data_IF_055606785564
#
_entry.id   IF_055606785564
#
_cell.length_a   1.000
_cell.length_b   1.000
_cell.length_c   1.000
_cell.angle_alpha   90.00
_cell.angle_beta   90.00
_cell.angle_gamma   90.00
#
_symmetry.space_group_name_H-M   'P 1'
#
loop_
_entity.id
_entity.type
_entity.pdbx_description
1 polymer ?
#
# COMPACT_ATOMS: atom_id res chain seq x y z
N UNK A 1 6.88 21.05 21.15
CA UNK A 1 8.17 20.26 21.97
C UNK A 1 7.35 18.79 21.64
N UNK A 2 5.97 18.96 22.24
CA UNK A 2 5.36 17.29 22.06
C UNK A 2 5.13 17.05 20.50
N UNK A 3 4.32 17.75 19.48
CA UNK A 3 5.02 17.68 18.09
C UNK A 3 6.02 17.08 17.27
N UNK A 4 6.98 17.58 18.41
CA UNK A 4 8.52 16.98 17.57
C UNK A 4 8.69 15.96 17.92
N UNK A 5 8.25 15.58 19.23
CA UNK A 5 8.41 14.21 19.61
C UNK A 5 7.36 13.07 18.87
N UNK A 6 6.45 13.43 18.57
CA UNK A 6 5.72 12.38 17.94
C UNK A 6 5.88 12.20 16.24
N UNK A 7 6.25 13.44 15.84
CA UNK A 7 7.14 13.37 14.49
C UNK A 7 8.36 12.43 14.38
N UNK A 8 9.17 12.76 15.48
CA UNK A 8 10.45 11.62 15.50
C UNK A 8 9.86 10.25 15.65
N UNK A 9 8.86 10.02 16.76
CA UNK A 9 8.33 8.77 16.78
C UNK A 9 8.20 7.89 15.38
N UNK A 10 7.20 8.61 14.85
CA UNK A 10 6.48 8.31 13.55
C UNK A 10 7.53 7.45 12.60
N UNK A 11 8.68 8.64 12.25
CA UNK A 11 9.97 8.89 11.36
C UNK A 11 10.32 7.35 12.44
N UNK A 12 10.81 7.31 13.16
CA UNK A 12 11.70 5.60 13.88
C UNK A 12 10.10 4.65 13.85
N UNK A 13 9.20 4.88 13.58
CA UNK A 13 8.54 3.89 13.58
C UNK A 13 8.15 3.58 12.41
N UNK A 14 7.66 4.22 11.17
CA UNK A 14 8.29 4.00 9.45
C UNK A 14 9.55 3.44 9.50
N UNK A 15 10.33 4.14 9.80
CA UNK A 15 11.92 3.17 9.90
C UNK A 15 12.07 1.67 10.59
N UNK A 16 11.71 1.31 11.57
CA UNK A 16 11.37 -0.42 11.99
C UNK A 16 10.70 -1.16 11.22
N UNK A 17 9.19 -0.32 10.53
CA UNK A 17 8.31 -1.08 10.12
C UNK A 17 9.00 -1.55 8.46
N UNK A 18 10.03 -0.63 7.74
CA UNK A 18 9.75 -0.81 6.68
C UNK A 18 11.41 -1.79 6.84
N UNK A 19 12.15 -2.02 7.90
CA UNK A 19 13.50 -2.43 8.11
C UNK A 19 12.58 -4.10 8.34
N UNK A 20 12.06 -4.28 9.25
CA UNK A 20 11.36 -5.32 9.08
C UNK A 20 10.70 -5.84 8.66
N UNK A 21 9.77 -5.52 7.61
CA UNK A 21 8.67 -5.35 6.48
C UNK A 21 10.17 -6.21 5.38
N UNK A 22 10.90 -5.19 4.90
CA UNK A 22 11.62 -5.68 3.80
C UNK A 22 12.93 -7.34 4.34
N UNK A 23 13.92 -7.12 5.75
CA UNK A 23 14.98 -7.68 5.21
C UNK A 23 14.46 -9.62 6.19
N UNK A 24 13.32 -9.33 7.05
CA UNK A 24 12.88 -10.56 7.51
C UNK A 24 11.47 -10.95 7.26
N UNK A 25 10.47 -10.26 7.12
CA UNK A 25 9.22 -10.62 6.68
C UNK A 25 9.19 -11.54 5.42
N UNK A 26 9.43 -9.95 4.37
CA UNK A 26 9.72 -10.76 2.70
C UNK A 26 10.21 -11.89 2.88
N UNK A 27 11.43 -11.93 3.11
CA UNK A 27 12.28 -13.08 3.46
C UNK A 27 11.94 -13.71 3.65
N UNK A 28 11.31 -14.43 4.62
CA UNK A 28 10.41 -15.14 5.44
C UNK A 28 9.35 -15.76 4.71
N UNK A 29 8.89 -15.11 3.80
CA UNK A 29 7.51 -15.45 2.73
C UNK A 29 8.13 -16.17 1.66
N UNK A 30 8.87 -15.52 1.20
CA UNK A 30 10.27 -15.77 0.14
C UNK A 30 9.95 -17.50 0.43
N UNK A 31 10.79 -18.00 1.34
CA UNK A 31 11.00 -19.48 1.78
C UNK A 31 10.25 -20.27 1.53
N UNK A 32 8.60 -19.45 2.34
CA UNK A 32 7.52 -20.30 2.42
C UNK A 32 6.73 -20.39 0.91
N UNK A 33 6.88 -19.46 0.06
CA UNK A 33 6.39 -19.88 -1.19
C UNK A 33 7.17 -20.71 -2.03
N UNK A 34 8.57 -20.74 -1.58
CA UNK A 34 9.36 -22.14 -2.50
C UNK A 34 9.34 -23.58 -2.16
N UNK A 35 8.86 -23.53 -0.43
CA UNK A 35 8.35 -24.46 -0.05
C UNK A 35 7.02 -25.38 -0.41
N UNK A 36 6.21 -24.12 -0.58
CA UNK A 36 4.71 -24.44 -1.23
C UNK A 36 4.24 -24.63 -2.47
N UNK A 37 5.49 -24.55 -3.17
CA UNK A 37 5.63 -24.27 -4.46
C UNK A 37 5.19 -23.91 -5.50
N UNK A 38 4.72 -22.67 -4.99
CA UNK A 38 3.65 -21.84 -5.68
C UNK A 38 4.09 -20.84 -6.80
N UNK A 39 3.31 -20.74 -7.93
CA UNK A 39 3.80 -19.93 -8.94
C UNK A 39 4.43 -18.78 -9.03
N UNK A 40 5.20 -18.13 -9.53
CA UNK A 40 6.16 -16.68 -9.22
C UNK A 40 4.60 -15.20 -9.49
N UNK A 41 3.53 -15.63 -10.31
CA UNK A 41 2.43 -15.23 -10.53
C UNK A 41 1.54 -15.15 -8.96
N UNK A 42 1.33 -16.33 -8.42
CA UNK A 42 0.87 -16.49 -7.40
C UNK A 42 1.33 -16.04 -5.94
N UNK A 43 2.40 -15.82 -6.32
CA UNK A 43 3.48 -16.01 -4.84
C UNK A 43 3.47 -14.64 -4.92
N UNK A 44 3.88 -13.44 -5.92
CA UNK A 44 3.67 -12.47 -6.08
C UNK A 44 2.40 -11.76 -6.02
N UNK A 45 1.23 -12.55 -6.28
CA UNK A 45 -0.29 -11.88 -5.97
C UNK A 45 -0.20 -12.51 -4.35
N UNK A 46 0.14 -12.89 -3.68
CA UNK A 46 -0.30 -13.49 -2.40
C UNK A 46 0.49 -13.30 -1.37
N UNK A 47 1.53 -13.77 -1.31
CA UNK A 47 2.70 -13.92 -0.07
C UNK A 47 3.49 -12.80 -0.23
N UNK A 48 3.97 -11.92 -1.37
CA UNK A 48 4.53 -11.19 -1.44
C UNK A 48 3.91 -9.57 -0.76
N UNK A 49 2.63 -9.53 -1.76
CA UNK A 49 1.82 -8.79 -1.71
C UNK A 49 1.60 -8.96 0.09
N UNK A 50 0.95 -9.15 0.62
CA UNK A 50 1.13 -9.80 1.72
C UNK A 50 2.27 -8.78 2.83
N UNK A 51 3.40 -9.61 2.32
CA UNK A 51 4.55 -8.77 2.69
C UNK A 51 5.24 -7.39 2.92
N UNK A 52 4.37 -6.53 1.24
CA UNK A 52 4.78 -5.60 1.02
C UNK A 52 3.63 -4.44 2.15
N UNK A 53 2.18 -4.98 2.05
CA UNK A 53 1.38 -4.41 2.56
C UNK A 53 0.69 -4.75 4.05
N UNK A 54 1.95 -5.45 4.82
CA UNK A 54 1.71 -6.04 6.05
C UNK A 54 1.36 -4.64 7.26
N UNK A 55 2.20 -3.19 6.88
CA UNK A 55 2.10 -2.29 7.63
C UNK A 55 0.46 -1.71 7.63
N UNK A 56 0.25 -1.43 6.34
CA UNK A 56 -1.20 -0.92 6.02
C UNK A 56 -2.01 -1.92 6.88
N UNK A 57 -2.59 -3.77 6.64
CA UNK A 57 -3.47 -4.72 7.02
C UNK A 57 -3.41 -4.48 8.79
N UNK A 58 -1.68 -3.94 9.24
CA UNK A 58 -2.23 -4.08 10.39
C UNK A 58 -2.27 -2.55 11.28
N UNK A 59 -2.32 -1.45 10.57
CA UNK A 59 -2.82 -0.30 11.17
C UNK A 59 -4.47 0.17 11.18
N UNK A 60 -4.51 -0.56 10.25
CA UNK A 60 -5.90 -0.96 9.61
C UNK A 60 -6.97 -1.80 10.50
N UNK A 61 -5.99 -2.92 11.28
CA UNK A 61 -6.87 -3.62 12.41
C UNK A 61 -6.79 -2.57 13.43
N UNK A 62 -5.12 -2.42 14.14
CA UNK A 62 -5.10 -2.03 15.06
C UNK A 62 -6.72 -0.36 15.28
N UNK A 63 -7.02 0.30 14.12
CA UNK A 63 -7.66 1.47 13.73
C UNK A 63 -8.99 0.99 14.51
N UNK A 64 -9.02 -0.07 13.81
CA UNK A 64 -10.92 -0.45 14.60
C UNK A 64 -10.97 -1.08 16.08
N UNK A 65 -9.68 -1.21 16.60
CA UNK A 65 -9.46 -1.79 18.04
C UNK A 65 -9.69 -0.26 18.96
N UNK A 66 -9.47 0.82 18.53
CA UNK A 66 -9.36 2.17 19.12
C UNK A 66 -10.48 3.17 18.92
N UNK A 67 -11.59 3.16 19.92
CA UNK A 67 -12.90 4.22 19.57
C UNK A 67 -12.38 5.27 19.18
N UNK A 68 -13.36 6.02 18.16
CA UNK A 68 -13.08 7.28 17.45
C UNK A 68 -12.28 7.31 16.17
N UNK A 69 -11.19 6.23 16.15
CA UNK A 69 -10.24 6.37 15.45
C UNK A 69 -10.24 5.03 13.93
N UNK A 70 -11.56 4.76 13.96
CA UNK A 70 -11.95 3.41 13.05
C UNK A 70 -11.60 4.16 11.15
N UNK A 71 -11.44 5.18 11.04
CA UNK A 71 -11.12 6.19 9.73
C UNK A 71 -9.60 5.93 9.40
N UNK A 72 -9.08 5.84 10.12
CA UNK A 72 -7.51 5.96 10.47
C UNK A 72 -7.19 5.16 9.47
N UNK A 73 -8.00 3.25 9.41
CA UNK A 73 -7.50 2.40 8.77
C UNK A 73 -7.59 2.69 7.54
N UNK A 74 -9.07 3.09 7.06
CA UNK A 74 -9.65 3.17 5.48
C UNK A 74 -8.67 4.43 4.94
N UNK A 75 -8.07 5.59 5.75
CA UNK A 75 -7.70 6.85 5.82
C UNK A 75 -5.99 6.47 5.19
N UNK A 76 -5.68 5.64 5.64
CA UNK A 76 -4.29 4.62 5.46
C UNK A 76 -4.07 4.28 4.07
N UNK A 77 -5.14 3.47 3.88
CA UNK A 77 -5.02 2.32 2.78
C UNK A 77 -5.50 3.42 1.66
N UNK A 78 -6.80 4.18 1.66
CA UNK A 78 -7.16 4.98 0.59
C UNK A 78 -5.76 6.15 0.19
N UNK A 79 -5.26 6.60 1.06
CA UNK A 79 -4.04 7.09 0.75
C UNK A 79 -2.83 6.79 0.27
N UNK A 80 -2.59 5.58 0.80
CA UNK A 80 -1.15 4.77 -0.02
C UNK A 80 -1.53 4.19 -1.39
N UNK A 81 -2.49 3.72 -1.55
CA UNK A 81 -3.57 4.08 -2.95
C UNK A 81 -3.31 5.28 -3.75
N UNK A 82 -3.66 6.28 -2.94
CA UNK A 82 -3.35 7.28 -3.97
C UNK A 82 -1.72 7.73 -4.16
N UNK A 83 -0.68 7.44 -3.30
CA UNK A 83 0.25 7.71 -3.16
C UNK A 83 1.00 6.69 -4.15
N UNK A 84 0.43 5.56 -4.11
CA UNK A 84 1.19 4.10 -5.12
C UNK A 84 0.83 4.89 -6.19
N UNK A 85 -0.14 5.11 -6.68
CA UNK A 85 -0.64 5.68 -8.40
C UNK A 85 -0.04 6.64 -8.69
N UNK A 86 0.18 7.83 -7.72
CA UNK A 86 1.07 9.40 -8.01
C UNK A 86 1.92 9.27 -7.83
N UNK A 87 2.48 8.81 -6.94
CA UNK A 87 3.76 9.14 -6.45
C UNK A 87 4.82 7.62 -6.61
N UNK A 88 4.49 6.66 -6.01
CA UNK A 88 4.99 5.44 -6.69
C UNK A 88 5.37 4.95 -8.39
N UNK A 89 4.04 5.45 -9.01
CA UNK A 89 4.32 5.48 -10.63
C UNK A 89 5.20 6.49 -11.31
N UNK A 90 4.40 7.33 -10.76
CA UNK A 90 4.97 8.97 -10.88
C UNK A 90 6.32 8.95 -11.13
N UNK A 91 7.09 8.54 -9.49
CA UNK A 91 8.35 8.35 -9.31
C UNK A 91 9.58 7.17 -9.89
N UNK A 92 8.36 6.27 -10.09
CA UNK A 92 9.25 5.01 -11.33
C UNK A 92 9.68 6.05 -12.91
N UNK A 93 8.47 6.56 -13.27
CA UNK A 93 8.23 7.23 -14.72
C UNK A 93 9.61 8.29 -14.74
N UNK A 94 9.73 9.12 -13.70
CA UNK A 94 10.80 10.09 -13.60
C UNK A 94 12.24 9.44 -13.83
N UNK A 95 12.57 8.56 -12.98
CA UNK A 95 13.38 7.64 -12.95
C UNK A 95 13.70 7.27 -14.32
N UNK A 96 12.83 6.16 -15.31
CA UNK A 96 12.99 5.61 -16.43
C UNK A 96 11.84 5.81 -17.24
N UNK A 97 12.11 5.51 -18.67
CA UNK A 97 10.55 5.67 -19.33
C UNK A 97 10.42 3.68 -19.06
N UNK A 98 8.96 3.62 -18.51
CA UNK A 98 8.68 2.19 -18.72
C UNK A 98 7.82 2.14 -20.06
N UNK A 99 7.71 0.46 -20.30
CA UNK A 99 7.22 0.40 -21.38
C UNK A 99 6.09 -0.72 -20.98
N UNK A 100 4.70 -0.79 -20.21
CA UNK A 100 3.81 -1.48 -20.12
C UNK A 100 2.83 -2.81 -20.96
N UNK A 101 2.88 -3.94 -20.59
CA UNK A 101 2.49 -4.70 -20.86
C UNK A 101 0.80 -4.39 -20.75
N UNK A 102 0.12 -4.33 -22.01
CA UNK A 102 -1.25 -3.58 -21.65
C UNK A 102 -2.38 -4.54 -20.85
N UNK A 103 -2.04 -6.06 -21.19
CA UNK A 103 -3.20 -7.03 -21.07
C UNK A 103 -3.50 -6.57 -19.21
N UNK A 104 -2.46 -7.54 -18.71
CA UNK A 104 -2.20 -7.21 -17.27
C UNK A 104 -2.72 -6.11 -16.69
N UNK A 105 -2.30 -4.82 -16.89
CA UNK A 105 -2.11 -3.63 -16.34
C UNK A 105 -3.27 -3.11 -16.59
N UNK A 106 -4.61 -3.32 -18.01
CA UNK A 106 -5.98 -2.91 -18.34
C UNK A 106 -6.84 -4.06 -16.43
N UNK A 107 -5.91 -5.25 -16.97
CA UNK A 107 -7.38 -6.31 -16.09
C UNK A 107 -7.02 -5.51 -14.64
N UNK A 108 -5.95 -5.45 -13.97
CA UNK A 108 -5.51 -5.06 -12.81
C UNK A 108 -6.10 -3.69 -12.28
N UNK A 109 -6.01 -2.90 -13.60
CA UNK A 109 -6.71 -1.53 -13.23
C UNK A 109 -8.06 -1.36 -13.17
N UNK A 110 -8.70 -2.54 -14.11
CA UNK A 110 -10.37 -2.84 -13.70
C UNK A 110 -10.81 -3.58 -12.52
N UNK A 111 -9.99 -4.61 -12.51
CA UNK A 111 -10.52 -4.71 -11.17
C UNK A 111 -10.43 -4.11 -9.83
N UNK A 112 -8.98 -3.02 -9.96
CA UNK A 112 -8.95 -1.94 -9.27
C UNK A 112 -10.09 -0.98 -8.95
N UNK A 113 -10.77 -0.45 -10.04
CA UNK A 113 -11.69 0.35 -10.15
C UNK A 113 -13.09 -0.38 -9.49
N UNK A 114 -13.37 -1.79 -9.56
CA UNK A 114 -14.49 -2.60 -9.20
C UNK A 114 -14.44 -2.44 -7.61
N UNK A 115 -13.16 -2.42 -7.29
CA UNK A 115 -12.85 -2.54 -5.73
C UNK A 115 -13.44 -1.51 -5.60
N UNK A 116 -13.07 -0.31 -5.61
CA UNK A 116 -13.04 1.45 -5.69
C UNK A 116 -14.30 1.43 -5.70
N UNK A 117 -15.35 0.93 -6.43
CA UNK A 117 -16.67 1.48 -6.83
C UNK A 117 -17.16 0.65 -5.19
N UNK A 118 -16.72 -0.56 -4.95
CA UNK A 118 -17.48 -1.48 -3.96
C UNK A 118 -17.03 -0.83 -2.48
N UNK A 119 -16.01 0.05 -2.22
CA UNK A 119 -15.56 0.80 -1.43
C UNK A 119 -16.15 1.94 -1.06
N UNK A 120 -16.80 2.51 -2.35
CA UNK A 120 -17.49 4.09 -2.39
C UNK A 120 -19.25 3.59 -1.84
N UNK A 121 -20.09 1.99 -2.68
CA UNK A 121 -20.75 1.51 -2.23
C UNK A 121 -20.78 1.21 -0.23
N UNK A 122 -19.62 0.77 0.22
CA UNK A 122 -19.84 0.21 1.43
C UNK A 122 -20.19 1.69 2.37
N UNK A 123 -19.63 3.10 2.18
CA UNK A 123 -18.85 4.48 2.84
C UNK A 123 -20.55 4.80 2.66
N UNK A 124 -20.99 4.50 1.93
CA UNK A 124 -22.47 4.91 1.59
C UNK A 124 -23.48 5.73 2.30
N UNK A 125 -23.78 4.75 3.65
CA UNK A 125 -24.46 4.31 4.76
C UNK A 125 -23.51 4.86 6.18
N UNK A 126 -22.54 4.91 5.82
CA UNK A 126 -21.31 4.93 6.81
C UNK A 126 -21.42 3.59 7.97
N UNK A 127 -22.13 2.79 7.44
CA UNK A 127 -21.99 1.11 8.06
C UNK A 127 -21.24 0.28 7.46
N UNK A 128 -20.37 -0.65 7.86
CA UNK A 128 -19.78 -1.60 7.37
C UNK A 128 -20.74 -2.84 8.25
N UNK A 129 -21.13 -3.37 7.57
CA UNK A 129 -21.82 -4.83 7.92
C UNK A 129 -21.29 -6.10 7.65
N UNK A 130 -21.64 -7.49 8.19
CA UNK A 130 -20.88 -8.99 8.06
C UNK A 130 -20.79 -9.34 6.46
N UNK A 131 -21.72 -8.51 5.63
CA UNK A 131 -22.03 -8.89 4.72
C UNK A 131 -21.51 -7.95 3.45
N UNK A 132 -21.48 -7.09 3.79
CA UNK A 132 -20.07 -5.94 2.95
C UNK A 132 -18.84 -6.42 3.21
N UNK A 133 -18.37 -6.76 4.28
CA UNK A 133 -16.81 -7.23 4.68
C UNK A 133 -16.38 -8.58 3.93
N UNK A 134 -17.68 -9.02 4.39
CA UNK A 134 -17.83 -10.63 3.39
C UNK A 134 -17.28 -10.57 2.16
N UNK A 135 -17.55 -9.76 1.05
CA UNK A 135 -18.21 -9.35 0.49
C UNK A 135 -16.22 -9.16 -0.60
N UNK A 136 -15.97 -8.01 0.42
CA UNK A 136 -13.92 -7.58 -0.18
C UNK A 136 -13.44 -9.43 -0.27
N UNK A 137 -13.50 -9.98 0.82
CA UNK A 137 -12.57 -11.45 0.79
C UNK A 137 -12.81 -12.31 -0.02
N UNK A 138 -14.01 -11.94 -0.31
CA UNK A 138 -14.99 -12.82 -1.77
C UNK A 138 -14.85 -12.59 -2.95
N UNK A 139 -14.60 -11.09 -3.27
CA UNK A 139 -14.54 -10.88 -4.40
C UNK A 139 -13.06 -10.57 -4.94
N UNK A 140 -11.79 -10.84 -3.17
CA UNK A 140 -10.25 -10.92 -3.50
C UNK A 140 -9.93 -12.78 -4.29
N UNK A 141 -10.82 -13.25 -3.54
CA UNK A 141 -10.51 -14.89 -3.53
C UNK A 141 -10.62 -15.11 -5.45
N UNK A 142 -12.04 -14.57 -6.03
CA UNK A 142 -12.24 -14.62 -7.23
C UNK A 142 -11.41 -14.01 -8.09
N UNK A 143 -10.14 -12.78 -7.77
CA UNK A 143 -9.44 -12.01 -8.84
C UNK A 143 -8.52 -12.91 -8.55
N UNK A 144 -8.10 -13.36 -7.27
CA UNK A 144 -6.86 -14.54 -7.31
C UNK A 144 -6.95 -15.78 -8.27
N UNK A 145 -8.44 -16.80 -8.49
CA UNK A 145 -8.88 -17.30 -8.83
C UNK A 145 -8.77 -17.35 -10.66
N UNK A 146 -9.16 -15.99 -11.33
CA UNK A 146 -9.00 -15.45 -12.24
C UNK A 146 -7.66 -14.90 -12.79
N UNK A 147 -6.77 -14.70 -11.74
CA UNK A 147 -5.04 -14.35 -11.88
C UNK A 147 -4.54 -16.14 -12.10
N UNK A 148 -4.98 -16.81 -11.16
CA UNK A 148 -3.92 -17.71 -11.76
C UNK A 148 -4.55 -19.06 -12.76
N UNK A 149 -5.96 -18.96 -13.35
CA UNK A 149 -6.11 -19.51 -15.00
C UNK A 149 -5.25 -18.27 -15.63
N UNK A 150 -5.51 -17.11 -15.57
CA UNK A 150 -5.14 -16.11 -16.47
C UNK A 150 -3.47 -16.60 -16.87
N UNK A 151 -2.69 -16.74 -16.34
CA UNK A 151 -1.47 -17.09 -16.44
C UNK A 151 -1.47 -18.50 -17.62
N UNK A 152 -2.43 -19.54 -17.68
CA UNK A 152 -2.52 -20.82 -18.68
C UNK A 152 -3.00 -19.90 -19.95
N UNK A 153 -3.85 -19.05 -19.96
CA UNK A 153 -4.11 -18.78 -21.24
C UNK A 153 -3.46 -17.86 -22.06
N UNK A 154 -2.95 -17.36 -21.15
CA UNK A 154 -1.71 -16.11 -22.10
C UNK A 154 -0.01 -16.46 -21.64
N UNK A 155 0.11 -17.16 -21.32
CA UNK A 155 1.93 -17.70 -21.31
C UNK A 155 2.58 -19.05 -22.14
N UNK A 156 2.53 -18.92 -22.98
CA UNK A 156 3.63 -19.27 -23.63
C UNK A 156 4.82 -18.85 -23.86
N UNK A 157 5.84 -18.27 -22.56
CA UNK A 157 6.33 -17.92 -22.82
C UNK A 157 7.50 -17.22 -21.47
N UNK A 158 6.65 -16.91 -19.97
CA UNK A 158 7.09 -16.64 -19.02
C UNK A 158 8.00 -17.12 -18.10
N UNK A 159 8.21 -18.38 -18.39
CA UNK A 159 9.28 -19.19 -17.22
C UNK A 159 10.53 -18.48 -17.52
N UNK A 160 11.01 -18.81 -18.79
CA UNK A 160 12.37 -18.20 -18.85
C UNK A 160 12.78 -17.02 -18.54
N UNK A 161 12.06 -15.98 -18.45
CA UNK A 161 12.15 -14.53 -18.33
C UNK A 161 12.34 -14.41 -16.36
N UNK A 162 11.06 -15.13 -15.27
CA UNK A 162 11.02 -15.17 -14.40
C UNK A 162 12.56 -15.48 -13.38
N UNK A 163 12.70 -16.59 -13.85
CA UNK A 163 14.34 -17.14 -13.43
C UNK A 163 15.54 -15.79 -13.39
N UNK A 164 15.62 -15.41 -14.50
CA UNK A 164 16.38 -14.15 -14.90
C UNK A 164 16.42 -13.46 -13.60
N UNK A 165 15.05 -13.22 -13.74
CA UNK A 165 14.44 -11.84 -13.14
C UNK A 165 15.19 -12.36 -11.24
N UNK A 166 14.58 -13.63 -10.95
CA UNK A 166 14.44 -13.89 -9.12
C UNK A 166 16.41 -13.91 -9.14
N UNK A 167 17.10 -14.25 -9.97
CA UNK A 167 18.62 -13.82 -10.20
C UNK A 167 19.03 -12.43 -10.31
N UNK A 168 18.44 -11.75 -10.24
CA UNK A 168 18.53 -10.15 -10.52
C UNK A 168 18.07 -9.38 -9.59
N UNK A 169 17.10 -9.76 -8.72
CA UNK A 169 16.34 -9.20 -7.72
C UNK A 169 17.76 -9.22 -6.55
N UNK A 170 17.69 -11.21 -6.51
CA UNK A 170 18.22 -11.39 -5.46
C UNK A 170 20.20 -10.45 -5.54
N UNK A 171 19.98 -10.22 -6.61
CA UNK A 171 21.71 -9.58 -6.42
C UNK A 171 21.59 -8.24 -6.38
N UNK A 172 20.32 -7.66 -6.23
CA UNK A 172 20.20 -6.20 -6.63
C UNK A 172 19.61 -5.63 -5.31
N UNK A 173 18.82 -6.58 -4.16
CA UNK A 173 19.10 -6.07 -2.65
C UNK A 173 20.14 -6.88 -2.32
N UNK A 174 21.41 -7.46 -3.02
CA UNK A 174 22.43 -8.12 -1.90
C UNK A 174 23.70 -6.86 -2.19
N UNK A 175 23.26 -6.02 -3.36
CA UNK A 175 24.33 -5.00 -3.66
C UNK A 175 24.01 -3.67 -3.17
N UNK A 176 22.34 -3.88 -3.07
CA UNK A 176 21.84 -2.28 -1.96
C UNK A 176 22.32 -2.45 -0.65
N UNK A 177 22.29 -3.82 0.07
CA UNK A 177 22.92 -3.44 1.12
C UNK A 177 24.26 -3.15 1.54
N UNK A 178 24.78 -2.76 0.28
CA UNK A 178 26.36 -2.53 0.03
C UNK A 178 26.23 -0.77 -0.03
N UNK A 179 25.19 -0.35 -0.52
CA UNK A 179 25.41 1.12 -0.83
C UNK A 179 24.58 2.78 -0.22
N UNK A 180 24.05 2.38 0.87
CA UNK A 180 23.91 3.42 1.77
C UNK A 180 24.71 3.69 2.98
N UNK A 181 25.91 4.32 2.43
CA UNK A 181 27.06 5.02 3.62
C UNK A 181 26.89 5.56 4.33
N UNK A 182 25.95 6.75 4.53
CA UNK A 182 25.70 7.76 5.19
C UNK A 182 24.45 7.01 6.63
N UNK A 183 23.82 6.14 6.08
CA UNK A 183 22.80 5.11 7.05
C UNK A 183 23.51 4.32 7.68
N UNK A 184 24.79 3.88 7.78
CA UNK A 184 25.23 2.53 8.29
C UNK A 184 25.47 2.45 9.18
N UNK A 185 25.28 3.44 10.29
CA UNK A 185 25.98 2.89 11.72
C UNK A 185 24.42 2.69 12.63
N UNK A 186 23.47 3.30 12.10
CA UNK A 186 21.98 3.65 12.50
C UNK A 186 21.65 2.23 11.92
N UNK A 187 21.87 1.24 10.52
CA UNK A 187 21.26 0.35 10.06
C UNK A 187 22.21 -0.74 10.46
N UNK A 188 23.35 -0.58 11.26
CA UNK A 188 24.07 -1.33 11.38
C UNK A 188 23.80 -2.13 12.92
N UNK A 189 23.72 -0.79 14.08
CA UNK A 189 23.04 -0.93 15.25
C UNK A 189 21.68 -1.40 15.29
N UNK A 190 20.76 -1.00 14.59
CA UNK A 190 19.49 -1.40 14.47
C UNK A 190 19.30 -2.96 13.98
N UNK A 191 19.99 -3.01 12.87
CA UNK A 191 20.09 -4.94 12.40
C UNK A 191 20.06 -5.64 13.47
N UNK A 192 21.47 -5.13 14.12
CA UNK A 192 22.00 -5.86 15.45
C UNK A 192 20.94 -6.33 16.30
N UNK A 193 20.31 -5.10 17.02
CA UNK A 193 19.34 -4.99 18.00
C UNK A 193 18.22 -6.02 17.36
N UNK A 194 17.57 -5.86 16.47
CA UNK A 194 16.43 -6.59 15.68
C UNK A 194 17.02 -7.97 15.69
N UNK A 195 18.24 -8.31 14.94
CA UNK A 195 19.02 -9.48 14.75
C UNK A 195 19.20 -10.20 16.51
N UNK A 196 19.12 -10.21 17.26
CA UNK A 196 19.04 -10.48 18.35
C UNK A 196 17.47 -11.55 18.55
N UNK A 197 16.23 -10.92 17.93
CA UNK A 197 15.44 -11.05 18.28
C UNK A 197 14.68 -11.93 16.72
N UNK A 198 15.52 -11.84 15.75
CA UNK A 198 15.26 -12.22 14.79
C UNK A 198 15.94 -12.56 13.36
N UNK A 199 16.40 -14.13 13.93
CA UNK A 199 17.47 -14.67 13.27
C UNK A 199 17.75 -14.43 11.66
N UNK A 200 18.88 -14.24 11.32
CA UNK A 200 18.97 -14.01 9.90
C UNK A 200 18.72 -15.46 8.86
N UNK A 201 17.48 -15.56 8.28
CA UNK A 201 17.27 -16.43 7.47
C UNK A 201 17.99 -17.41 6.36
N UNK A 202 18.49 -16.37 5.86
CA UNK A 202 19.69 -17.07 4.80
C UNK A 202 21.09 -17.82 5.64
N UNK A 203 21.14 -17.54 6.79
CA UNK A 203 22.09 -18.43 7.07
C UNK A 203 21.24 -19.98 8.08
N UNK A 204 20.47 -19.50 8.86
CA UNK A 204 19.53 -20.57 9.10
C UNK A 204 18.28 -20.60 8.42
N UNK A 205 18.11 -21.41 7.29
CA UNK A 205 16.76 -21.25 6.52
C UNK A 205 15.72 -22.02 7.42
N UNK A 206 16.00 -23.14 8.15
CA UNK A 206 14.96 -23.75 9.30
C UNK A 206 14.09 -22.54 10.34
N UNK A 207 14.55 -21.56 10.89
CA UNK A 207 14.17 -20.46 11.40
C UNK A 207 13.39 -19.48 10.76
N UNK A 208 12.59 -19.83 9.27
CA UNK A 208 11.84 -18.92 8.48
C UNK A 208 10.66 -18.91 9.36
N UNK A 209 10.22 -20.23 9.92
CA UNK A 209 8.77 -19.63 10.88
C UNK A 209 8.82 -18.94 12.01
N UNK A 210 9.70 -19.41 12.64
CA UNK A 210 9.85 -18.41 13.85
C UNK A 210 10.31 -16.89 13.66
N UNK A 211 10.77 -16.46 12.46
CA UNK A 211 11.40 -15.40 11.98
C UNK A 211 9.78 -14.47 11.09
N UNK A 212 9.49 -15.50 10.35
CA UNK A 212 7.75 -15.11 10.34
C UNK A 212 6.99 -14.80 11.20
N UNK A 213 6.62 -15.43 12.30
CA UNK A 213 5.88 -15.19 13.56
C UNK A 213 6.45 -14.17 14.06
N UNK A 214 7.40 -14.03 14.96
CA UNK A 214 8.44 -12.94 15.38
C UNK A 214 8.13 -11.25 14.28
N UNK A 215 8.12 -11.52 13.32
CA UNK A 215 7.88 -10.38 12.43
C UNK A 215 6.94 -9.66 12.16
N UNK A 216 5.73 -10.66 11.94
CA UNK A 216 4.00 -10.55 12.47
C UNK A 216 3.70 -9.58 13.61
N UNK A 217 4.42 -10.10 14.97
CA UNK A 217 4.61 -9.38 16.40
C UNK A 217 4.82 -7.83 16.29
N UNK A 218 6.19 -7.82 15.80
CA UNK A 218 6.73 -6.53 16.06
C UNK A 218 6.23 -5.83 14.93
N UNK A 219 5.74 -6.02 13.55
CA UNK A 219 5.01 -5.21 12.77
C UNK A 219 3.67 -4.61 13.49
N UNK A 220 2.97 -5.70 13.98
CA UNK A 220 1.67 -5.51 14.42
C UNK A 220 2.20 -4.30 16.23
N UNK A 221 3.01 -4.46 16.54
CA UNK A 221 3.66 -3.69 17.68
C UNK A 221 4.26 -1.89 17.24
N UNK A 222 4.35 -2.32 15.90
CA UNK A 222 4.95 -1.21 15.79
C UNK A 222 4.01 -0.43 14.69
N UNK A 223 2.89 -0.95 14.38
CA UNK A 223 1.89 -0.41 13.73
C UNK A 223 0.84 0.48 15.22
N UNK A 224 0.88 -0.63 16.20
CA UNK A 224 0.17 0.24 17.38
C UNK A 224 1.16 1.08 17.87
N UNK A 225 1.66 1.63 17.97
CA UNK A 225 2.66 2.50 18.11
C UNK A 225 2.80 3.64 17.51
N UNK A 226 2.75 3.11 16.06
CA UNK A 226 2.31 4.21 14.66
C UNK A 226 0.80 5.07 14.69
N UNK A 227 -0.23 3.77 15.17
CA UNK A 227 -1.42 4.76 14.94
C UNK A 227 -1.60 5.21 16.28
N UNK A 228 -0.97 5.11 17.52
CA UNK A 228 -1.59 6.06 18.62
C UNK A 228 -0.31 7.29 18.61
N UNK A 229 0.98 7.72 17.94
CA UNK A 229 1.44 8.59 17.79
C UNK A 229 0.53 9.53 16.49
N UNK A 230 -0.05 8.99 15.73
CA UNK A 230 -0.62 9.56 14.30
C UNK A 230 -2.57 10.71 15.44
N UNK A 231 -2.91 9.64 16.07
CA UNK A 231 -3.67 9.99 16.84
C UNK A 231 -3.25 11.54 17.93
N UNK A 232 -2.03 11.11 18.67
CA UNK A 232 -1.63 12.01 19.58
C UNK A 232 -1.45 13.39 18.60
N UNK A 233 -0.95 13.52 17.28
CA UNK A 233 -0.63 14.22 16.23
C UNK A 233 -1.65 14.82 16.29
N UNK A 234 -2.53 14.02 15.56
CA UNK A 234 -3.81 14.73 15.10
C UNK A 234 -4.64 15.39 16.55
N UNK A 235 -4.57 15.49 17.44
CA UNK A 235 -5.32 16.30 18.98
C UNK A 235 -4.49 17.48 18.60
N UNK A 236 -2.68 17.03 18.55
CA UNK A 236 -1.80 18.36 19.40
C UNK A 236 -2.31 19.39 17.74
N UNK A 237 -1.97 19.56 16.82
CA UNK A 237 -2.11 19.67 15.45
C UNK A 237 -3.55 20.33 15.48
N UNK A 238 -4.69 19.87 16.11
CA UNK A 238 -5.85 20.13 15.40
C UNK A 238 -6.68 19.62 14.26
N UNK A 239 -5.64 18.62 13.12
CA UNK A 239 -6.28 18.46 11.97
C UNK A 239 -6.84 17.11 12.55
N UNK A 240 -7.73 16.67 11.83
CA UNK A 240 -8.56 15.31 11.51
C UNK A 240 -7.65 13.99 11.15
N UNK A 241 -7.90 13.29 12.56
CA UNK A 241 -7.75 12.05 12.51
C UNK A 241 -7.51 11.29 11.14
N UNK A 242 -8.21 11.20 10.03
CA UNK A 242 -8.43 10.87 8.79
C UNK A 242 -7.74 11.70 8.01
N UNK A 243 -7.10 13.18 7.93
CA UNK A 243 -5.95 13.80 7.27
C UNK A 243 -4.52 13.26 8.01
N UNK A 244 -4.67 12.94 8.28
CA UNK A 244 -3.14 12.45 9.04
C UNK A 244 -2.65 11.18 8.76
N UNK A 245 -4.15 10.35 8.80
CA UNK A 245 -4.26 8.72 7.74
C UNK A 245 -3.75 9.10 6.47
N UNK A 246 -4.59 10.06 5.49
CA UNK A 246 -4.14 9.87 4.07
C UNK A 246 -3.08 10.31 3.57
N UNK A 247 -2.63 10.85 4.82
CA UNK A 247 -1.07 12.08 4.00
C UNK A 247 0.01 11.24 4.55
N UNK A 248 0.22 11.74 6.03
CA UNK A 248 1.47 11.05 6.74
C UNK A 248 1.38 9.70 6.86
N UNK A 249 0.53 8.64 7.93
CA UNK A 249 0.34 7.46 7.16
C UNK A 249 0.74 6.66 6.14
N UNK A 250 -0.28 7.16 5.06
CA UNK A 250 -0.21 6.65 3.88
C UNK A 250 0.81 6.96 3.29
N UNK A 251 1.76 8.04 3.04
CA UNK A 251 3.24 8.44 2.66
C UNK A 251 4.14 7.61 3.28
N UNK A 252 4.08 7.22 4.77
CA UNK A 252 4.95 6.97 5.08
C UNK A 252 5.25 5.12 5.20
N UNK A 253 4.08 4.85 5.31
CA UNK A 253 4.05 2.88 5.40
C UNK A 253 4.46 2.67 3.72
N UNK A 254 4.23 3.97 2.72
CA UNK A 254 4.65 3.36 1.18
C UNK A 254 5.74 3.88 0.92
N UNK A 255 6.88 4.55 2.36
CA UNK A 255 8.33 5.14 1.75
C UNK A 255 8.87 3.69 1.20
N UNK A 256 9.22 2.82 1.89
CA UNK A 256 9.77 1.72 1.62
C UNK A 256 9.31 1.04 0.00
N UNK A 257 8.17 1.19 -0.12
CA UNK A 257 7.44 0.40 -1.82
C UNK A 257 8.38 1.64 -2.64
N UNK A 258 8.18 2.93 -2.36
CA UNK A 258 8.60 4.08 -3.03
C UNK A 258 10.01 3.71 -3.72
N UNK A 259 11.00 3.58 -2.64
CA UNK A 259 12.26 3.13 -2.35
C UNK A 259 13.03 2.00 -3.87
N UNK A 260 11.97 1.10 -2.99
CA UNK A 260 12.24 -0.47 -4.09
C UNK A 260 12.07 -0.09 -5.22
N UNK A 261 10.86 0.43 -6.04
CA UNK A 261 10.57 0.79 -7.24
C UNK A 261 10.86 1.83 -7.83
N UNK A 262 11.52 2.76 -7.07
CA UNK A 262 12.24 4.09 -7.98
C UNK A 262 14.19 3.06 -8.29
N UNK A 263 14.69 1.96 -7.22
CA UNK A 263 15.79 1.29 -7.43
C UNK A 263 15.48 0.61 -8.92
N UNK A 264 14.57 -0.48 -8.89
CA UNK A 264 13.77 -1.03 -9.97
C UNK A 264 14.14 -0.30 -11.13
N UNK A 265 13.22 0.81 -11.34
CA UNK A 265 13.02 1.66 -12.18
C UNK A 265 14.44 1.98 -12.89
N UNK A 266 15.52 2.63 -11.51
CA UNK A 266 16.30 3.07 -12.51
C UNK A 266 17.66 1.71 -13.37
N UNK A 267 17.37 0.35 -12.78
CA UNK A 267 17.88 -0.46 -13.67
C UNK A 267 17.34 -0.99 -14.52
N UNK A 268 16.34 -0.23 -15.34
CA UNK A 268 15.41 -0.54 -16.63
C UNK A 268 14.75 -1.49 -17.05
N UNK A 269 13.98 -1.73 -15.23
CA UNK A 269 12.64 -2.27 -14.90
C UNK A 269 11.43 -1.56 -14.44
N UNK A 270 11.76 -0.63 -15.33
CA UNK A 270 10.11 0.81 -14.86
C UNK A 270 8.56 -0.15 -14.76
N UNK A 271 8.82 -0.97 -15.69
CA UNK A 271 7.22 -1.62 -16.00
C UNK A 271 6.86 -2.39 -14.83
N UNK A 272 7.90 -3.26 -13.98
CA UNK A 272 7.70 -3.97 -13.14
C UNK A 272 7.53 -2.93 -11.73
N UNK A 273 8.38 -1.81 -11.91
CA UNK A 273 8.00 -1.09 -10.44
C UNK A 273 6.21 -0.34 -10.33
N UNK A 274 6.01 -0.30 -12.03
CA UNK A 274 4.68 0.65 -12.04
C UNK A 274 3.83 -0.70 -11.94
N UNK A 275 3.89 -1.52 -12.71
CA UNK A 275 2.95 -2.83 -12.34
C UNK A 275 2.39 -3.43 -10.81
N UNK A 276 3.70 -3.40 -9.90
CA UNK A 276 3.51 -3.63 -8.36
C UNK A 276 2.89 -2.55 -7.66
N UNK A 277 2.89 -0.97 -8.21
CA UNK A 277 2.69 -0.50 -7.60
C UNK A 277 0.75 -0.38 -7.50
N UNK A 278 0.59 -0.45 -8.90
CA UNK A 278 -1.03 -0.85 -8.97
C UNK A 278 -1.39 -2.16 -8.57
N UNK A 279 -1.01 -3.37 -8.31
CA UNK A 279 -1.46 -4.28 -8.37
C UNK A 279 -1.68 -4.70 -6.64
N UNK A 280 -0.91 -3.39 -6.01
CA UNK A 280 -1.18 -4.02 -4.41
C UNK A 280 -2.64 -3.13 -4.07
N UNK A 281 -2.82 -2.09 -4.54
CA UNK A 281 -3.95 -1.60 -4.99
C UNK A 281 -4.96 -2.49 -4.14
N UNK A 282 -4.62 -3.19 -5.44
CA UNK A 282 -5.95 -4.23 -4.96
C UNK A 282 -6.18 -4.85 -3.98
N UNK A 283 -5.27 -5.32 -3.48
CA UNK A 283 -4.55 -6.52 -1.96
C UNK A 283 -4.95 -5.70 -1.10
N UNK A 284 -4.31 -4.08 -0.75
CA UNK A 284 -4.81 -3.45 0.16
C UNK A 284 -6.55 -2.81 0.68
N UNK A 285 -7.26 -2.63 -0.69
CA UNK A 285 -8.50 -2.68 -0.56
C UNK A 285 -9.39 -3.54 -0.03
N UNK A 286 -8.98 -5.12 -1.12
CA UNK A 286 -9.91 -6.44 -0.39
C UNK A 286 -9.59 -6.96 0.46
N UNK A 287 -8.37 -6.84 1.04
CA UNK A 287 -7.97 -7.60 1.99
C UNK A 287 -7.51 -6.99 3.46
N UNK A 288 -6.47 -5.67 3.47
CA UNK A 288 -5.93 -4.67 4.15
C UNK A 288 -7.07 -4.15 4.65
N UNK A 289 -8.26 -3.92 4.05
CA UNK A 289 -9.70 -3.18 4.78
C UNK A 289 -10.64 -4.61 5.26
N UNK A 290 -10.62 -4.83 4.08
CA UNK A 290 -11.94 -5.99 4.05
C UNK A 290 -11.35 -7.37 5.47
N UNK A 291 -10.45 -7.79 5.17
CA UNK A 291 -10.24 -8.97 6.58
C UNK A 291 -10.33 -8.12 8.00
N UNK A 292 -9.74 -7.00 7.73
CA UNK A 292 -9.82 -6.49 9.31
C UNK A 292 -11.12 -5.81 10.25
N UNK A 293 -12.16 -5.63 8.94
CA UNK A 293 -13.42 -5.57 9.11
C UNK A 293 -14.44 -6.67 9.25
N UNK A 294 -14.48 -7.84 8.79
CA UNK A 294 -14.70 -9.05 8.77
C UNK A 294 -14.40 -9.74 10.24
N UNK A 295 -12.93 -9.58 10.32
CA UNK A 295 -12.61 -9.91 11.61
C UNK A 295 -13.10 -9.12 12.71
N UNK A 296 -13.28 -8.09 12.74
CA UNK A 296 -14.38 -7.01 14.02
C UNK A 296 -15.65 -7.50 14.06
N UNK A 297 -16.45 -7.22 13.05
CA UNK A 297 -17.86 -7.67 13.02
C UNK A 297 -18.24 -8.73 13.25
N UNK A 298 -16.97 -10.04 13.27
CA UNK A 298 -17.42 -11.33 13.95
C UNK A 298 -16.91 -11.45 14.96
N UNK A 299 -16.11 -11.19 15.48
CA UNK A 299 -15.65 -10.59 17.03
C UNK A 299 -16.22 -10.23 18.03
N UNK A 300 -16.90 -8.21 17.34
CA UNK A 300 -17.70 -7.86 18.13
C UNK A 300 -19.23 -8.13 17.61
N UNK A 301 -19.85 -8.48 16.82
CA UNK A 301 -20.56 -9.12 16.74
C UNK A 301 -21.76 -7.45 15.78
N UNK A 302 -21.20 -6.46 15.73
CA UNK A 302 -21.95 -4.95 15.39
C UNK A 302 -21.29 -4.62 14.18
N UNK A 303 -21.85 -4.11 13.21
CA UNK A 303 -21.46 -3.20 12.08
C UNK A 303 -20.26 -2.10 12.33
N UNK A 304 -19.36 -1.57 12.29
CA UNK A 304 -18.18 -0.63 12.40
C UNK A 304 -18.72 0.25 11.88
N UNK A 305 -18.83 1.14 12.49
CA UNK A 305 -19.36 2.77 12.61
C UNK A 305 -18.27 3.87 11.87
N UNK A 306 -18.31 4.04 10.43
CA UNK A 306 -17.16 5.08 10.56
C UNK A 306 -18.01 6.39 9.94
N UNK A 307 -16.94 7.42 9.98
CA UNK A 307 -17.13 8.96 9.30
C UNK A 307 -16.83 9.15 8.03
N UNK A 308 -17.79 9.13 7.39
CA UNK A 308 -17.64 9.60 5.81
C UNK A 308 -17.40 10.87 5.14
N UNK A 309 -17.48 12.09 6.18
CA UNK A 309 -16.81 13.39 6.04
C UNK A 309 -15.29 12.83 5.74
N UNK A 310 -14.81 13.99 4.85
CA UNK A 310 -13.32 13.50 3.84
C UNK A 310 -13.25 12.44 3.19
N UNK A 311 -13.59 10.95 3.76
CA UNK A 311 -12.81 9.51 2.73
C UNK A 311 -13.48 9.58 1.88
N UNK A 312 -15.01 9.77 1.92
CA UNK A 312 -15.85 9.55 0.58
C UNK A 312 -15.12 10.67 -0.78
N UNK A 313 -15.04 11.90 -0.13
CA UNK A 313 -14.34 12.91 -1.42
C UNK A 313 -12.78 11.97 -1.72
N UNK A 314 -11.94 11.54 -0.65
CA UNK A 314 -10.78 10.87 -1.42
C UNK A 314 -10.88 9.75 -1.93
N UNK A 315 -11.90 8.78 -1.86
CA UNK A 315 -12.11 7.70 -2.37
C UNK A 315 -12.47 8.14 -3.89
N UNK A 316 -13.65 9.17 -4.24
CA UNK A 316 -13.49 9.77 -5.81
C UNK A 316 -12.33 10.37 -6.56
N UNK A 317 -11.99 10.86 -5.62
CA UNK A 317 -10.67 11.61 -5.92
C UNK A 317 -9.49 10.42 -6.32
N UNK A 318 -9.55 9.36 -5.43
CA UNK A 318 -9.25 7.63 -6.10
C UNK A 318 -9.64 7.29 -7.78
N UNK A 319 -11.14 7.49 -7.51
CA UNK A 319 -11.72 6.64 -8.75
C UNK A 319 -11.09 7.06 -9.89
N UNK A 320 -11.07 8.74 -9.74
CA UNK A 320 -11.43 9.55 -11.06
C UNK A 320 -9.24 9.41 -11.32
N UNK A 321 -8.39 9.47 -10.18
CA UNK A 321 -7.03 9.66 -10.85
C UNK A 321 -7.03 7.60 -11.29
N UNK A 322 -7.53 7.07 -10.98
CA UNK A 322 -7.19 5.64 -11.43
C UNK A 322 -7.71 5.75 -13.13
N UNK A 323 -8.97 6.45 -13.30
CA UNK A 323 -9.40 6.19 -14.37
C UNK A 323 -9.01 7.17 -15.22
N UNK A 324 -7.91 8.27 -14.48
CA UNK A 324 -7.16 9.12 -15.49
C UNK A 324 -6.12 8.84 -15.83
N UNK A 325 -5.60 7.47 -14.84
CA UNK A 325 -4.44 6.95 -15.06
C UNK A 325 -4.57 6.37 -16.85
N UNK A 326 -5.67 4.75 -16.38
CA UNK A 326 -5.93 4.19 -17.34
C UNK A 326 -6.10 5.04 -18.77
N UNK A 327 -6.74 6.11 -18.62
CA UNK A 327 -7.18 6.85 -19.90
C UNK A 327 -5.89 7.00 -20.70
N UNK A 328 -4.56 7.78 -19.93
CA UNK A 328 -3.21 8.16 -20.07
C UNK A 328 -2.76 7.51 -20.89
N UNK A 329 -2.49 5.63 -20.12
CA UNK A 329 -1.90 4.99 -20.05
C UNK A 329 -2.16 4.20 -22.17
N UNK A 330 -3.60 4.14 -21.50
CA UNK A 330 -4.35 3.95 -23.36
C UNK A 330 -4.05 5.24 -24.47
N UNK A 331 -4.09 6.17 -24.34
CA UNK A 331 -3.75 7.57 -25.55
C UNK A 331 -2.17 7.15 -25.31
N UNK A 332 -1.03 6.65 -24.73
CA UNK A 332 -0.11 7.06 -24.53
C UNK A 332 0.38 5.47 -25.35
N UNK A 333 -0.39 4.61 -25.54
CA UNK A 333 0.20 3.31 -26.02
C UNK A 333 1.06 2.38 -24.71
N UNK A 334 0.44 2.31 -23.53
CA UNK A 334 1.06 1.61 -22.56
C UNK A 334 2.66 2.22 -22.56
N UNK A 335 2.94 3.32 -22.96
CA UNK A 335 4.25 3.95 -22.59
C UNK A 335 4.32 4.79 -21.56
N UNK A 336 5.04 5.02 -20.36
CA UNK A 336 5.01 6.19 -19.18
C UNK A 336 6.26 6.82 -19.64
N UNK A 337 6.13 8.33 -19.51
CA UNK A 337 7.93 8.15 -19.63
C UNK A 337 7.82 9.53 -18.40
N UNK A 338 8.66 10.75 -18.73
CA UNK A 338 9.02 11.43 -17.45
C UNK A 338 8.46 12.40 -17.34
N UNK A 339 7.75 13.09 -18.87
CA UNK A 339 6.75 13.93 -18.11
C UNK A 339 4.91 13.73 -17.80
N UNK A 340 5.04 12.37 -17.79
CA UNK A 340 3.73 11.69 -17.14
C UNK A 340 4.37 11.71 -15.08
N UNK A 341 5.49 11.01 -15.75
CA UNK A 341 6.09 11.25 -14.18
C UNK A 341 6.08 12.33 -13.35
N UNK A 342 6.35 13.41 -13.92
CA UNK A 342 5.79 14.58 -13.54
C UNK A 342 4.65 15.12 -13.36
N UNK A 343 4.03 14.91 -13.75
CA UNK A 343 2.35 15.43 -13.79
C UNK A 343 2.15 14.38 -12.90
N UNK A 344 1.97 13.46 -12.43
CA UNK A 344 1.85 12.63 -11.34
C UNK A 344 2.22 12.65 -10.42
N UNK A 345 3.49 13.53 -10.08
CA UNK A 345 3.36 13.68 -8.98
C UNK A 345 3.05 14.87 -8.45
N UNK A 346 2.53 16.11 -9.51
CA UNK A 346 2.16 17.45 -9.28
C UNK A 346 0.73 17.38 -8.81
N UNK A 347 -0.21 15.98 -9.64
CA UNK A 347 -1.40 15.66 -9.27
C UNK A 347 -1.12 15.14 -7.49
N UNK A 348 -0.18 14.46 -7.14
CA UNK A 348 -0.10 14.41 -5.10
C UNK A 348 -0.23 16.13 -4.59
N UNK A 349 1.01 16.54 -5.32
CA UNK A 349 0.75 17.61 -4.55
C UNK A 349 -0.21 18.61 -4.72
N UNK A 350 -1.26 18.82 -5.82
CA UNK A 350 -1.98 19.74 -5.28
C UNK A 350 -3.41 18.58 -4.53
N UNK A 351 -3.01 17.43 -4.30
CA UNK A 351 -4.33 16.12 -3.32
C UNK A 351 -4.27 16.76 -2.03
N UNK A 352 -2.66 17.08 -1.82
CA UNK A 352 -2.22 16.76 -0.11
C UNK A 352 -2.40 18.58 0.16
N UNK A 353 -2.25 19.55 -1.18
CA UNK A 353 -2.37 20.80 -0.89
C UNK A 353 -4.51 20.88 -0.29
N UNK A 354 -5.10 19.85 -1.16
CA UNK A 354 -6.31 20.00 -1.51
C UNK A 354 -6.97 19.59 0.10
N UNK A 355 -6.12 18.53 0.60
CA UNK A 355 -6.48 18.01 1.88
C UNK A 355 -5.91 18.92 3.25
N UNK A 356 -5.09 19.51 3.11
CA UNK A 356 -4.89 20.35 4.22
C UNK A 356 -5.58 21.83 3.83
N UNK A 357 -6.10 22.32 3.16
CA UNK A 357 -6.65 23.68 2.57
C UNK A 357 -8.12 23.02 2.97
N UNK A 358 -9.16 22.19 3.28
CA UNK A 358 -10.40 21.56 3.53
C UNK A 358 -10.38 21.66 5.04
N UNK A 359 -9.01 21.35 5.77
CA UNK A 359 -8.84 21.42 6.83
C UNK A 359 -8.93 23.22 7.31
N UNK A 360 -8.36 23.83 7.01
CA UNK A 360 -7.67 24.86 7.42
C UNK A 360 -9.07 26.39 6.98
N UNK A 361 -9.92 26.05 5.76
CA UNK A 361 -11.10 26.64 5.37
C UNK A 361 -12.07 25.95 4.87
N UNK A 362 -13.15 25.68 5.99
CA UNK A 362 -14.60 24.87 5.90
C UNK A 362 -15.25 25.04 4.63
N UNK A 363 -14.64 26.68 3.92
CA UNK A 363 -15.81 26.71 3.11
C UNK A 363 -15.39 26.46 1.59
N UNK A 364 -14.14 25.79 1.43
CA UNK A 364 -14.03 24.95 0.58
C UNK A 364 -14.81 23.80 0.27
N UNK A 365 -15.77 24.09 -1.07
CA UNK A 365 -16.46 22.94 -1.64
C UNK A 365 -15.58 21.08 -1.35
N UNK A 366 -16.30 20.55 -0.74
CA UNK A 366 -15.93 18.93 -0.75
C UNK A 366 -16.55 18.67 -2.25
N UNK A 367 -15.35 18.03 -2.42
CA UNK A 367 -15.91 17.40 -4.14
C UNK A 367 -17.18 16.67 -4.26
N UNK A 368 -17.77 15.95 -3.50
CA UNK A 368 -19.19 15.68 -3.09
C UNK A 368 -20.13 16.91 -3.46
N UNK A 369 -19.95 17.82 -2.67
CA UNK A 369 -20.56 18.94 -3.00
C UNK A 369 -20.46 20.20 -4.29
N UNK A 370 -19.15 19.35 -4.80
CA UNK A 370 -18.42 20.06 -6.25
C UNK A 370 -19.57 19.38 -7.07
N UNK A 371 -19.59 18.21 -7.30
CA UNK A 371 -20.30 17.30 -8.07
C UNK A 371 -21.68 17.32 -7.75
N UNK A 372 -22.23 17.62 -6.58
CA UNK A 372 -23.70 17.71 -6.03
C UNK A 372 -23.82 19.18 -7.03
N UNK A 373 -23.13 20.44 -7.13
CA UNK A 373 -23.59 21.29 -7.55
C UNK A 373 -23.34 21.79 -9.20
N UNK A 374 -22.79 20.67 -9.47
CA UNK A 374 -22.37 20.44 -11.25
C UNK A 374 -23.42 19.60 -11.83
N UNK A 375 -24.07 18.44 -11.31
CA UNK A 375 -25.30 17.64 -11.74
C UNK A 375 -26.47 18.33 -11.55
N UNK A 376 -26.60 19.58 -11.09
CA UNK A 376 -27.79 20.40 -10.60
C UNK A 376 -28.10 21.74 -11.45
N UNK A 377 -26.76 21.98 -12.49
CA UNK A 377 -26.68 22.48 -13.48
C UNK A 377 -27.62 22.07 -15.09
#
# INVERSE_FOLDING_TARGET
MMVTIYILGLLVSFYLLAKICEEWFVESLDIIAKRLKLSHDVAGATLMAVGSSAPEFFTALIALTKAGSENIGAGTIVGSAIFNVLVIVGGSAVVATAYLNWRPVVRDLLFYIVAILVLLFTFSDGMITLAEAIVYVIFYGVYILLLSQWSRWFTNGAKTGVEMIEKFEEKVHKKERRSHQAFLVLDRWTGWLLGLLLPDVSKHPKTYLRVFFTSIALIAACSWVLVELAVLLSREVGIPEVIIALTVLAGGTSIPDLLSSLIVAKQGRGDMAVSNAIGSNTFDILICLGLPWLVYVLYVGKAVIVSTENLISSIFLLFFTVVALLFVLAVQKFKIGHRSGYILIFLYILYVGYNIMSVINPNVLSIEQWMASVVTL
#
